data_IF_123219326245
#
_entry.id   IF_123219326245
#
_cell.length_a   1.000
_cell.length_b   1.000
_cell.length_c   1.000
_cell.angle_alpha   90.00
_cell.angle_beta   90.00
_cell.angle_gamma   90.00
#
_symmetry.space_group_name_H-M   'P 1'
#
loop_
_entity.id
_entity.type
_entity.pdbx_description
1 polymer ?
#
# COMPACT_ATOMS: atom_id res chain seq x y z
N UNK A 1 -38.14 0.89 37.33
CA UNK A 1 -37.54 2.32 36.32
C UNK A 1 -35.90 2.02 36.61
N UNK A 2 -35.18 2.18 35.08
CA UNK A 2 -33.55 1.84 35.09
C UNK A 2 -32.78 1.30 36.02
N UNK A 3 -32.47 0.46 35.48
CA UNK A 3 -31.07 -0.04 35.63
C UNK A 3 -29.65 0.54 34.23
N UNK A 4 -29.00 1.14 35.06
CA UNK A 4 -27.68 1.91 34.56
C UNK A 4 -27.50 0.75 33.20
N UNK A 5 -27.19 1.44 32.16
CA UNK A 5 -26.27 0.65 30.90
C UNK A 5 -25.06 1.26 31.61
N UNK A 6 -24.48 0.03 31.82
CA UNK A 6 -23.05 0.20 32.29
C UNK A 6 -22.00 -0.33 30.70
N UNK A 7 -22.57 0.92 29.50
CA UNK A 7 -21.67 0.70 28.27
C UNK A 7 -20.53 0.39 28.58
N UNK A 8 -19.49 -0.99 29.13
CA UNK A 8 -17.91 -1.08 28.58
C UNK A 8 -17.39 -0.08 27.69
N UNK A 9 -16.62 0.63 27.67
CA UNK A 9 -16.12 1.74 26.83
C UNK A 9 -15.55 0.22 25.84
N UNK A 10 -16.10 0.64 24.39
CA UNK A 10 -15.48 -0.20 23.52
C UNK A 10 -14.14 -0.07 23.50
N UNK A 11 -13.49 -1.10 23.30
CA UNK A 11 -12.05 -1.28 23.36
C UNK A 11 -11.20 -0.58 21.80
N UNK A 12 -11.40 0.90 22.09
CA UNK A 12 -10.96 1.40 21.04
C UNK A 12 -9.51 0.67 20.46
N UNK A 13 -9.39 0.34 19.37
CA UNK A 13 -7.83 -0.24 19.08
C UNK A 13 -6.85 0.97 19.25
N UNK A 14 -6.37 0.74 19.96
CA UNK A 14 -5.10 2.51 20.29
C UNK A 14 -4.50 2.82 19.25
N UNK A 15 -5.25 3.71 18.64
CA UNK A 15 -4.65 4.51 18.06
C UNK A 15 -3.05 4.81 17.57
N UNK A 16 -2.34 4.25 18.42
CA UNK A 16 -0.75 3.63 18.28
C UNK A 16 -0.61 2.87 17.60
N UNK A 17 -1.83 1.61 17.25
CA UNK A 17 -1.37 0.36 16.78
C UNK A 17 -1.48 1.36 15.30
N UNK A 18 -2.01 2.20 14.87
CA UNK A 18 -2.31 2.36 13.86
C UNK A 18 -1.41 3.06 12.67
N UNK A 19 -0.78 3.85 13.80
CA UNK A 19 0.68 4.44 13.45
C UNK A 19 1.72 3.74 13.28
N UNK A 20 1.78 2.34 13.79
CA UNK A 20 2.98 1.19 14.05
C UNK A 20 2.29 0.44 12.26
N UNK A 21 0.96 0.25 12.56
CA UNK A 21 0.58 -0.22 10.85
C UNK A 21 0.81 0.76 9.52
N UNK A 22 0.52 1.87 9.59
CA UNK A 22 0.74 2.61 8.96
C UNK A 22 2.32 2.55 8.56
N UNK A 23 3.22 2.71 9.26
CA UNK A 23 4.62 2.69 9.18
C UNK A 23 5.14 1.31 8.53
N UNK A 24 4.66 0.24 8.79
CA UNK A 24 5.18 -1.00 8.44
C UNK A 24 4.36 -1.20 6.77
N UNK A 25 3.18 -0.59 6.08
CA UNK A 25 2.75 -0.22 5.40
C UNK A 25 3.50 0.32 4.21
N UNK A 26 4.12 1.70 5.02
CA UNK A 26 5.18 2.40 3.82
C UNK A 26 6.71 1.12 4.00
N UNK A 27 7.05 0.84 4.56
CA UNK A 27 8.32 -0.40 4.45
C UNK A 27 7.87 -1.05 3.31
N UNK A 28 6.48 -1.75 3.18
CA UNK A 28 6.37 -2.59 2.08
C UNK A 28 6.32 -2.19 1.06
N UNK A 29 5.77 -1.01 0.74
CA UNK A 29 5.59 0.07 -0.44
C UNK A 29 7.19 0.30 -0.71
N UNK A 30 8.17 0.65 -0.17
CA UNK A 30 9.38 1.09 -0.12
C UNK A 30 10.50 -0.36 -0.93
N UNK A 31 9.79 -1.59 -0.51
CA UNK A 31 10.15 -2.70 -0.67
C UNK A 31 9.63 -2.74 -2.50
N UNK A 32 8.49 -2.67 -2.65
CA UNK A 32 7.86 -2.89 -3.83
C UNK A 32 8.94 -2.04 -4.62
N UNK A 33 8.77 -0.95 -4.60
CA UNK A 33 9.60 -0.07 -5.16
C UNK A 33 10.93 0.06 -5.74
N UNK A 34 11.57 -0.17 -4.71
CA UNK A 34 12.99 -0.88 -4.89
C UNK A 34 13.49 -2.76 -5.74
N UNK A 35 12.55 -3.26 -5.55
CA UNK A 35 12.33 -4.27 -6.41
C UNK A 35 11.85 -4.03 -7.97
N UNK A 36 10.37 -2.94 -8.09
CA UNK A 36 9.97 -2.70 -9.71
C UNK A 36 11.60 -2.20 -10.16
N UNK A 37 12.34 -1.44 -9.53
CA UNK A 37 13.07 -0.88 -9.79
C UNK A 37 14.49 -2.07 -10.54
N UNK A 38 14.23 -2.82 -9.90
CA UNK A 38 15.36 -3.96 -10.68
C UNK A 38 14.67 -4.65 -12.20
N UNK A 39 12.98 -5.12 -11.83
CA UNK A 39 12.25 -5.40 -13.66
C UNK A 39 13.44 -4.58 -14.18
N UNK A 40 13.33 -3.22 -13.97
CA UNK A 40 12.92 -2.12 -15.55
C UNK A 40 14.64 -2.12 -15.90
N UNK A 41 15.79 -2.56 -14.90
CA UNK A 41 16.84 -2.55 -15.25
C UNK A 41 16.95 -3.94 -16.21
N UNK A 42 16.52 -5.03 -15.11
CA UNK A 42 16.71 -6.35 -15.80
C UNK A 42 15.75 -6.40 -17.32
N UNK A 43 14.68 -5.78 -17.50
CA UNK A 43 13.71 -5.85 -18.77
C UNK A 43 14.78 -4.77 -19.81
N UNK A 44 15.40 -3.43 -19.27
CA UNK A 44 16.34 -2.90 -20.18
C UNK A 44 17.73 -4.18 -20.85
N UNK A 45 18.27 -4.79 -20.17
CA UNK A 45 19.01 -5.70 -20.52
C UNK A 45 18.74 -6.84 -21.14
N UNK A 46 17.55 -7.09 -21.01
CA UNK A 46 16.87 -8.34 -21.52
C UNK A 46 16.47 -7.87 -23.09
N UNK A 47 15.95 -6.99 -23.47
CA UNK A 47 15.60 -6.09 -24.40
C UNK A 47 17.11 -6.46 -25.34
N UNK A 48 18.04 -5.86 -25.03
CA UNK A 48 19.54 -5.95 -25.84
C UNK A 48 19.84 -7.61 -25.91
N UNK A 49 19.69 -8.17 -24.69
CA UNK A 49 19.95 -9.55 -25.36
C UNK A 49 19.22 -10.12 -26.47
N UNK A 50 17.79 -9.98 -26.61
CA UNK A 50 16.70 -10.33 -27.48
C UNK A 50 17.33 -9.75 -28.95
N UNK A 51 17.84 -7.95 -29.00
CA UNK A 51 17.50 -8.12 -30.24
C UNK A 51 19.12 -8.27 -31.02
N UNK A 52 20.03 -9.44 -29.66
CA UNK A 52 21.60 -9.85 -30.59
C UNK A 52 21.06 -10.95 -30.53
N UNK A 53 19.96 -11.67 -30.20
CA UNK A 53 19.48 -13.08 -30.62
C UNK A 53 18.83 -12.52 -31.94
N UNK A 54 18.10 -11.91 -32.71
CA UNK A 54 17.54 -11.76 -33.72
C UNK A 54 16.23 -12.13 -33.99
N UNK A 55 16.13 -12.87 -34.65
CA UNK A 55 14.30 -13.52 -34.91
C UNK A 55 13.84 -14.36 -34.34
N UNK A 56 15.03 -15.11 -33.29
CA UNK A 56 14.89 -16.28 -32.96
C UNK A 56 14.00 -15.97 -31.18
N UNK A 57 14.43 -14.32 -30.46
CA UNK A 57 13.81 -13.88 -29.67
C UNK A 57 13.08 -12.46 -29.70
N UNK A 58 12.73 -12.84 -30.67
CA UNK A 58 11.64 -11.33 -31.06
C UNK A 58 10.57 -11.19 -29.80
N UNK A 59 9.55 -12.17 -29.24
CA UNK A 59 8.80 -12.18 -28.82
C UNK A 59 9.30 -11.93 -27.00
N UNK A 60 10.15 -12.55 -26.83
CA UNK A 60 10.63 -12.28 -25.92
C UNK A 60 11.48 -10.92 -25.44
N UNK A 61 12.11 -10.44 -26.50
CA UNK A 61 11.96 -8.61 -26.50
C UNK A 61 10.85 -7.83 -26.50
N UNK A 62 9.70 -8.08 -27.38
CA UNK A 62 8.14 -7.76 -26.76
C UNK A 62 8.15 -7.54 -25.43
N UNK A 63 7.44 -8.94 -25.20
CA UNK A 63 7.69 -9.24 -23.58
C UNK A 63 8.36 -8.92 -22.59
N UNK A 64 9.97 -8.21 -22.65
CA UNK A 64 10.86 -7.59 -21.52
C UNK A 64 10.11 -6.12 -21.74
N UNK A 65 9.74 -5.79 -23.04
CA UNK A 65 9.39 -4.17 -23.08
C UNK A 65 7.97 -4.18 -22.33
N UNK A 66 7.01 -4.95 -22.26
CA UNK A 66 5.68 -4.66 -21.51
C UNK A 66 6.34 -5.39 -19.97
N UNK A 67 7.50 -5.91 -19.81
CA UNK A 67 7.75 -5.90 -17.88
C UNK A 67 8.29 -4.66 -17.37
N UNK A 68 8.68 -4.03 -18.82
CA UNK A 68 9.59 -2.54 -18.65
C UNK A 68 7.96 -1.43 -18.17
N UNK A 69 7.28 -1.42 -19.03
CA UNK A 69 6.52 -0.80 -19.24
C UNK A 69 5.93 -0.67 -17.77
N UNK A 70 5.42 -2.17 -17.39
CA UNK A 70 4.49 -2.62 -15.59
C UNK A 70 5.56 -2.01 -14.76
N UNK A 71 7.20 -2.35 -14.62
CA UNK A 71 7.66 -1.70 -13.72
C UNK A 71 7.70 -0.43 -13.27
N UNK A 72 7.34 0.60 -14.67
CA UNK A 72 7.10 1.91 -14.32
C UNK A 72 5.99 2.33 -13.77
N UNK A 73 4.88 1.78 -14.36
CA UNK A 73 3.29 1.94 -13.98
C UNK A 73 3.47 1.55 -12.43
N UNK A 74 4.07 0.78 -12.16
CA UNK A 74 3.73 0.03 -10.93
C UNK A 74 4.41 1.11 -9.99
N UNK A 75 5.61 1.65 -10.08
CA UNK A 75 6.63 2.94 -9.43
C UNK A 75 5.08 3.52 -9.12
N UNK A 76 4.86 4.46 -10.54
CA UNK A 76 3.92 5.37 -10.27
C UNK A 76 2.59 5.19 -9.45
N UNK A 77 2.80 3.71 -9.03
CA UNK A 77 1.56 3.49 -8.57
C UNK A 77 1.88 3.30 -7.03
N UNK A 78 2.62 2.83 -6.57
CA UNK A 78 3.51 2.44 -5.08
C UNK A 78 3.93 4.41 -5.02
N UNK A 79 4.54 5.47 -5.68
CA UNK A 79 4.62 6.52 -5.16
C UNK A 79 3.22 7.73 -4.93
N UNK A 80 1.92 7.21 -5.21
CA UNK A 80 0.63 7.65 -5.06
C UNK A 80 0.30 7.08 -3.78
N UNK A 81 0.99 5.50 -3.66
CA UNK A 81 0.55 5.29 -2.82
C UNK A 81 0.80 6.04 -1.31
N UNK A 82 2.40 6.12 -1.37
CA UNK A 82 3.25 6.82 -0.71
C UNK A 82 2.96 8.21 -0.17
N UNK A 83 2.07 9.06 -1.26
CA UNK A 83 0.91 10.13 -0.36
C UNK A 83 -0.06 9.58 0.32
N UNK A 84 -0.65 8.50 0.22
CA UNK A 84 -1.98 8.57 0.80
C UNK A 84 -1.34 8.14 2.35
N UNK A 85 -0.10 7.40 2.39
CA UNK A 85 0.28 7.09 3.28
C UNK A 85 0.74 8.01 4.30
N UNK A 86 1.55 9.08 3.92
CA UNK A 86 1.49 10.40 4.18
C UNK A 86 0.39 11.10 4.94
N UNK A 87 -0.70 11.13 4.05
CA UNK A 87 -1.87 11.50 4.54
C UNK A 87 -2.46 10.78 5.96
N UNK A 88 -2.46 9.70 5.82
CA UNK A 88 -3.05 8.72 6.52
C UNK A 88 -2.03 9.34 7.88
N UNK A 89 -1.02 9.15 8.28
CA UNK A 89 0.23 9.90 9.09
C UNK A 89 -0.08 10.56 10.08
N UNK A 90 -0.34 11.90 8.93
CA UNK A 90 -0.63 13.30 9.70
C UNK A 90 -1.84 12.91 10.24
N UNK A 91 -3.27 12.56 9.79
CA UNK A 91 -4.36 12.23 10.34
C UNK A 91 -4.60 11.77 11.61
N UNK A 92 -3.83 10.20 11.77
CA UNK A 92 -3.70 9.88 13.04
C UNK A 92 -2.70 10.31 14.01
N UNK A 93 -2.23 10.85 13.37
CA UNK A 93 -1.09 11.91 14.56
C UNK A 93 -2.12 12.86 14.94
N UNK A 94 -3.01 13.73 14.73
CA UNK A 94 -3.86 14.43 14.63
C UNK A 94 -5.06 13.91 15.66
N UNK A 95 -5.81 12.48 15.49
CA UNK A 95 -6.50 12.15 16.03
C UNK A 95 -6.02 11.67 17.62
N UNK A 96 -4.69 11.05 17.27
CA UNK A 96 -3.83 10.65 18.31
C UNK A 96 -3.87 11.53 20.22
N UNK A 97 -3.44 12.83 19.32
CA UNK A 97 -3.44 14.55 20.06
C UNK A 97 -5.08 14.67 20.39
N UNK A 98 -5.84 14.36 19.49
CA UNK A 98 -7.28 15.01 20.17
C UNK A 98 -8.31 13.96 21.49
N UNK A 99 -7.86 12.57 21.19
CA UNK A 99 -8.11 11.62 21.92
C UNK A 99 -7.66 12.11 23.27
N UNK A 100 -6.15 12.33 23.25
CA UNK A 100 -5.35 12.81 24.41
C UNK A 100 -6.23 14.20 25.08
N UNK A 101 -6.31 15.51 24.52
CA UNK A 101 -6.66 16.16 25.26
C UNK A 101 -8.23 16.47 25.27
N UNK A 102 -9.09 15.71 24.32
CA UNK A 102 -10.51 15.63 24.94
C UNK A 102 -10.84 14.52 25.72
N UNK A 103 -10.20 13.63 26.10
CA UNK A 103 -9.61 13.21 27.49
C UNK A 103 -9.64 14.21 29.08
N UNK A 104 -9.23 15.06 28.48
CA UNK A 104 -8.59 16.19 29.67
C UNK A 104 -9.58 17.19 30.09
N UNK A 105 -10.14 17.64 28.72
CA UNK A 105 -11.70 18.92 28.47
C UNK A 105 -12.78 18.50 29.30
N UNK A 106 -12.90 16.83 29.05
CA UNK A 106 -14.13 16.22 29.40
C UNK A 106 -14.06 16.06 31.00
N UNK A 107 -13.26 15.51 31.70
CA UNK A 107 -12.56 15.87 33.12
C UNK A 107 -12.54 17.23 33.45
N UNK A 108 -11.92 18.11 33.02
CA UNK A 108 -12.65 19.41 33.10
C UNK A 108 -13.84 20.45 33.47
N UNK A 109 -14.37 19.53 32.33
CA UNK A 109 -15.94 20.02 31.93
C UNK A 109 -17.32 18.91 33.25
N UNK A 110 -16.73 17.94 33.24
CA UNK A 110 -17.08 17.11 34.27
C UNK A 110 -17.27 18.15 36.05
N UNK A 111 -15.81 18.68 35.78
CA UNK A 111 -15.37 19.25 37.37
C UNK A 111 -15.85 20.35 37.37
N UNK A 112 -16.38 21.19 36.17
CA UNK A 112 -16.95 22.23 36.30
C UNK A 112 -18.16 22.58 35.34
N UNK A 113 -19.07 22.08 35.96
CA UNK A 113 -20.34 21.99 35.11
C UNK A 113 -21.23 23.53 34.75
N UNK A 114 -20.89 24.22 35.15
CA UNK A 114 -21.68 26.05 34.46
C UNK A 114 -20.46 26.16 34.07
N UNK A 115 -19.42 26.00 33.72
CA UNK A 115 -17.87 27.09 32.92
C UNK A 115 -18.05 26.90 31.08
N UNK A 116 -17.29 27.61 30.82
CA UNK A 116 -17.62 27.65 29.36
C UNK A 116 -16.61 25.96 28.37
N UNK A 117 -16.38 25.89 29.73
CA UNK A 117 -15.61 24.06 29.08
C UNK A 117 -16.59 22.93 28.32
N UNK A 118 -17.73 23.08 28.61
CA UNK A 118 -18.72 22.18 27.77
C UNK A 118 -19.06 22.52 26.25
N UNK A 119 -19.02 24.31 26.17
CA UNK A 119 -19.42 24.66 25.04
C UNK A 119 -18.04 24.51 23.73
N UNK A 120 -16.67 24.50 24.71
CA UNK A 120 -15.04 23.73 24.14
C UNK A 120 -15.19 22.44 23.65
N UNK A 121 -15.18 22.13 24.81
CA UNK A 121 -15.77 20.48 24.64
C UNK A 121 -16.08 19.85 23.16
N UNK A 122 -17.58 20.25 23.04
CA UNK A 122 -18.56 20.36 22.04
C UNK A 122 -17.73 20.58 20.74
N UNK A 123 -17.60 21.96 20.29
CA UNK A 123 -16.80 22.52 19.44
C UNK A 123 -15.36 21.30 19.37
N UNK A 124 -14.94 20.96 20.01
CA UNK A 124 -13.60 20.14 19.66
C UNK A 124 -14.16 18.61 19.22
N UNK A 125 -15.35 18.08 19.85
CA UNK A 125 -16.05 16.87 19.74
C UNK A 125 -16.53 16.86 17.68
N UNK A 126 -16.95 18.08 17.88
CA UNK A 126 -17.38 18.37 16.20
C UNK A 126 -15.72 18.05 15.21
N UNK A 127 -15.13 18.82 15.78
CA UNK A 127 -13.76 18.53 14.87
C UNK A 127 -13.02 17.30 14.98
N UNK A 128 -13.33 16.91 16.28
CA UNK A 128 -12.68 15.67 15.87
C UNK A 128 -13.40 14.85 15.38
N UNK A 129 -14.65 15.01 14.79
CA UNK A 129 -15.44 14.10 14.14
C UNK A 129 -14.98 14.45 12.32
N UNK A 130 -14.36 15.42 12.18
CA UNK A 130 -14.11 15.26 11.05
C UNK A 130 -12.67 14.86 10.37
N UNK A 131 -11.69 15.19 12.14
CA UNK A 131 -10.55 14.35 11.69
C UNK A 131 -10.57 12.71 11.47
N UNK A 132 -11.97 12.53 12.17
CA UNK A 132 -11.97 10.46 12.34
C UNK A 132 -12.30 10.64 10.53
N UNK A 133 -13.47 11.40 9.89
CA UNK A 133 -13.86 10.82 8.51
C UNK A 133 -13.06 10.90 7.65
N UNK A 134 -12.14 11.95 7.63
CA UNK A 134 -11.12 12.63 6.93
C UNK A 134 -9.70 11.39 6.46
N UNK A 135 -9.82 10.41 8.09
CA UNK A 135 -8.77 9.13 8.14
C UNK A 135 -9.58 8.17 7.48
N UNK A 136 -10.77 7.97 7.64
CA UNK A 136 -11.66 6.97 7.16
C UNK A 136 -11.72 7.05 5.76
N UNK A 137 -11.86 8.33 5.18
CA UNK A 137 -11.65 8.46 3.52
C UNK A 137 -10.42 7.98 3.13
N UNK A 138 -9.28 8.53 3.58
CA UNK A 138 -7.73 8.40 3.26
C UNK A 138 -7.78 6.54 3.34
N UNK A 139 -8.16 6.12 4.37
CA UNK A 139 -8.25 4.33 4.44
C UNK A 139 -8.31 3.86 3.08
N UNK A 140 -10.06 4.51 3.04
CA UNK A 140 -10.58 3.96 1.62
C UNK A 140 -10.26 4.18 -0.02
N UNK A 141 -9.50 5.15 0.16
CA UNK A 141 -8.60 5.67 -0.73
C UNK A 141 -7.30 4.56 -0.76
N UNK A 142 -6.71 4.38 -0.34
CA UNK A 142 -5.47 3.78 0.57
C UNK A 142 -5.75 1.98 -0.11
N UNK A 143 -6.55 1.91 0.21
CA UNK A 143 -7.37 0.48 -0.32
C UNK A 143 -7.42 0.27 -1.48
N UNK A 144 -8.30 1.14 -1.81
CA UNK A 144 -9.00 1.13 -3.59
C UNK A 144 -7.06 1.03 -4.14
N UNK A 145 -6.93 2.07 -4.00
CA UNK A 145 -5.60 2.25 -4.71
C UNK A 145 -4.19 0.82 -4.53
N UNK A 146 -4.53 0.59 -3.41
CA UNK A 146 -3.52 -0.92 -3.27
C UNK A 146 -4.19 -2.19 -4.07
N UNK A 147 -5.98 -2.15 -4.12
CA UNK A 147 -6.63 -3.03 -5.04
C UNK A 147 -6.25 -3.27 -6.65
N UNK A 148 -6.13 -1.38 -7.03
CA UNK A 148 -5.58 -1.65 -8.43
C UNK A 148 -4.34 -1.99 -8.71
N UNK A 149 -3.35 -1.73 -7.30
CA UNK A 149 -2.03 -1.90 -7.23
C UNK A 149 -1.94 -4.15 -7.81
N UNK A 150 -2.77 -4.36 -6.93
CA UNK A 150 -2.63 -6.14 -6.89
C UNK A 150 -3.02 -6.28 -8.70
N UNK A 151 -3.99 -5.83 -9.35
CA UNK A 151 -4.69 -6.20 -10.81
C UNK A 151 -3.65 -5.97 -11.66
N UNK A 152 -2.64 -4.87 -11.63
CA UNK A 152 -1.87 -4.50 -12.23
C UNK A 152 -0.27 -5.68 -11.84
N UNK A 153 0.16 -6.00 -10.51
CA UNK A 153 1.14 -6.99 -10.76
C UNK A 153 0.35 -8.57 -10.68
N UNK A 154 -0.90 -8.83 -10.66
CA UNK A 154 -1.29 -9.79 -11.54
C UNK A 154 -1.25 -9.88 -13.46
N UNK A 155 -1.47 -9.10 -13.90
CA UNK A 155 -0.98 -8.53 -15.37
C UNK A 155 0.46 -8.85 -15.37
N UNK A 156 1.54 -8.39 -14.87
CA UNK A 156 3.02 -8.31 -14.81
C UNK A 156 3.22 -9.94 -14.06
N UNK A 157 2.13 -10.95 -13.70
CA UNK A 157 2.67 -12.10 -13.40
C UNK A 157 2.46 -13.11 -15.05
N UNK A 158 1.19 -12.78 -15.73
CA UNK A 158 1.38 -13.05 -16.69
C UNK A 158 2.02 -13.02 -17.98
N UNK A 159 2.63 -11.55 -18.11
CA UNK A 159 3.55 -11.51 -18.90
C UNK A 159 5.01 -12.06 -18.36
N UNK A 160 5.55 -12.34 -17.45
CA UNK A 160 6.79 -13.15 -16.46
C UNK A 160 6.08 -14.53 -17.21
N UNK A 161 5.34 -15.48 -16.87
CA UNK A 161 5.06 -16.43 -17.53
C UNK A 161 5.03 -16.82 -19.36
N UNK A 162 4.29 -15.94 -19.48
CA UNK A 162 4.41 -15.45 -21.28
C UNK A 162 5.84 -15.21 -21.77
N UNK A 163 7.07 -14.35 -20.90
CA UNK A 163 8.12 -14.69 -21.23
C UNK A 163 8.81 -15.70 -21.02
N UNK A 164 8.55 -16.62 -20.01
CA UNK A 164 9.34 -18.21 -20.13
C UNK A 164 8.84 -18.91 -20.88
N UNK A 165 7.65 -18.97 -21.75
CA UNK A 165 7.63 -19.71 -23.12
C UNK A 165 8.37 -19.11 -23.97
N UNK A 166 8.36 -17.52 -24.24
CA UNK A 166 8.69 -17.19 -25.55
C UNK A 166 11.03 -17.30 -25.45
N UNK A 167 11.12 -17.44 -23.96
CA UNK A 167 12.52 -17.77 -23.82
C UNK A 167 12.82 -19.23 -24.08
N UNK A 168 12.08 -20.14 -23.73
CA UNK A 168 12.30 -21.70 -24.52
C UNK A 168 12.02 -21.60 -25.84
N UNK A 169 11.94 -20.88 -26.61
CA UNK A 169 11.73 -20.99 -28.07
C UNK A 169 12.76 -20.18 -28.64
N UNK A 170 14.01 -19.71 -27.84
CA UNK A 170 15.07 -19.19 -28.06
C UNK A 170 16.36 -19.26 -29.07
N UNK A 171 16.11 -20.72 -29.22
CA UNK A 171 17.25 -21.26 -29.99
C UNK A 171 18.39 -21.74 -28.87
N UNK A 172 19.50 -21.13 -29.73
CA UNK A 172 21.03 -21.21 -29.37
C UNK A 172 21.03 -20.10 -28.03
N UNK A 173 20.11 -19.54 -27.74
CA UNK A 173 20.05 -17.78 -26.65
C UNK A 173 18.82 -19.06 -25.48
N UNK A 174 18.18 -19.76 -25.71
CA UNK A 174 17.39 -20.25 -24.75
C UNK A 174 17.66 -20.39 -23.31
N UNK A 175 19.24 -21.09 -23.02
CA UNK A 175 19.35 -20.69 -21.77
C UNK A 175 19.38 -19.56 -21.04
N UNK A 176 20.13 -18.97 -21.88
CA UNK A 176 20.35 -17.42 -20.84
C UNK A 176 18.79 -16.60 -21.34
N UNK A 177 18.24 -16.55 -21.88
CA UNK A 177 16.61 -16.30 -21.97
C UNK A 177 15.91 -17.11 -21.02
N UNK A 178 15.79 -18.27 -20.42
CA UNK A 178 15.41 -18.72 -19.93
C UNK A 178 15.68 -18.33 -18.03
N UNK A 179 16.57 -17.64 -18.02
CA UNK A 179 17.20 -17.31 -16.96
C UNK A 179 16.71 -16.41 -16.24
N UNK A 180 16.76 -15.31 -17.49
CA UNK A 180 16.45 -13.86 -17.52
C UNK A 180 14.89 -13.96 -16.87
N UNK A 181 14.42 -15.18 -17.48
CA UNK A 181 12.74 -14.85 -17.49
C UNK A 181 12.20 -15.18 -15.98
N UNK A 182 13.44 -16.45 -15.31
CA UNK A 182 12.79 -16.80 -14.21
C UNK A 182 13.58 -16.10 -13.24
N UNK A 183 14.36 -15.00 -13.36
CA UNK A 183 14.45 -13.88 -12.67
C UNK A 183 13.05 -12.71 -12.49
N UNK A 184 12.59 -12.77 -14.27
CA UNK A 184 11.42 -11.78 -13.98
C UNK A 184 10.30 -12.45 -13.03
N UNK A 185 9.92 -13.62 -13.05
CA UNK A 185 8.73 -14.15 -12.58
C UNK A 185 8.89 -14.16 -10.95
N UNK A 186 10.51 -14.82 -10.38
CA UNK A 186 10.60 -14.19 -8.74
C UNK A 186 10.43 -13.44 -8.56
N UNK A 187 11.08 -11.89 -9.76
CA UNK A 187 10.75 -10.54 -8.36
C UNK A 187 9.28 -10.23 -8.71
N UNK A 188 8.40 -10.93 -9.75
CA UNK A 188 6.77 -10.46 -9.69
C UNK A 188 6.02 -11.33 -8.44
N UNK A 189 6.68 -12.56 -8.15
CA UNK A 189 5.76 -12.94 -6.96
C UNK A 189 6.57 -12.77 -5.87
N UNK A 190 7.89 -12.05 -6.20
CA UNK A 190 7.99 -11.40 -4.59
C UNK A 190 7.42 -9.96 -4.59
N UNK A 191 6.96 -9.08 -5.66
CA UNK A 191 6.09 -7.83 -5.58
C UNK A 191 4.61 -8.36 -4.94
N UNK A 192 3.90 -9.69 -5.35
CA UNK A 192 2.85 -9.71 -5.33
C UNK A 192 2.68 -10.66 -3.77
N UNK A 193 3.68 -11.22 -3.08
CA UNK A 193 3.60 -11.58 -1.80
C UNK A 193 3.68 -10.46 -0.73
N UNK A 194 4.39 -8.72 -1.27
CA UNK A 194 4.39 -7.95 -0.52
C UNK A 194 3.17 -7.32 -0.46
N UNK A 195 2.43 -7.55 -1.81
CA UNK A 195 1.29 -6.66 -1.56
C UNK A 195 0.26 -7.38 -0.51
N UNK A 196 0.27 -8.88 -0.96
CA UNK A 196 -0.28 -9.55 -0.20
C UNK A 196 -0.67 -9.64 1.87
N UNK A 197 0.66 -8.99 2.08
CA UNK A 197 0.27 -9.02 3.01
C UNK A 197 0.36 -7.45 3.62
N UNK A 198 0.40 -6.65 2.37
CA UNK A 198 -0.14 -5.35 2.85
C UNK A 198 -1.81 -5.28 2.71
N UNK A 199 -1.95 -6.11 2.06
CA UNK A 199 -3.72 -6.71 2.17
C UNK A 199 -4.51 -6.89 3.34
N UNK A 200 -3.58 -7.90 4.10
CA UNK A 200 -4.00 -8.03 5.16
C UNK A 200 -3.72 -7.64 6.43
N UNK A 201 -3.56 -6.26 6.20
CA UNK A 201 -2.97 -5.43 7.25
C UNK A 201 -4.22 -4.85 7.76
N UNK A 202 -4.75 -4.95 8.96
CA UNK A 202 -5.99 -4.52 10.03
C UNK A 202 -5.98 -3.11 10.29
N UNK A 203 -5.27 -2.68 9.54
CA UNK A 203 -5.14 -0.55 9.31
C UNK A 203 -6.28 -1.07 8.25
N UNK A 204 -6.69 -1.46 7.45
CA UNK A 204 -8.08 -1.45 6.57
C UNK A 204 -9.14 -2.08 7.19
N UNK A 205 -8.74 -2.59 8.14
CA UNK A 205 -10.60 -3.52 8.45
C UNK A 205 -11.21 -2.43 9.16
N UNK A 206 -10.58 -1.33 10.13
CA UNK A 206 -10.70 -0.89 10.99
C UNK A 206 -12.21 -0.15 11.48
N UNK A 207 -12.66 -1.25 12.14
CA UNK A 207 -14.05 -1.42 13.10
C UNK A 207 -13.82 -1.12 14.52
#
# INVERSE_FOLDING_TARGET
MMNALTMSPARQPPAGDDLLRIVRINEEIKRVVGVSFKINIMALNAIFLAKRAGTAARGFGVLSNELRVFSQDLRTCMEALTGLIHGCVNEVSIVLQDIRFTRLLREAAELAPKSAAIAVLQRREDENDEHRQKLARLRGQLKRALEDAFQMVELGGVLAKSAKIEAAYGQSFAPSLSQVSGEFDGIVEEIRGSLESLRRSAFFTGH
#
